data_IF_923983327112
#
_entry.id   IF_923983327112
#
_cell.length_a   1.000
_cell.length_b   1.000
_cell.length_c   1.000
_cell.angle_alpha   90.00
_cell.angle_beta   90.00
_cell.angle_gamma   90.00
#
_symmetry.space_group_name_H-M   'P 1'
#
loop_
_entity.id
_entity.type
_entity.pdbx_description
1 polymer ?
#
# COMPACT_ATOMS: atom_id res chain seq x y z
N UNK A 1 16.86 20.99 20.19
CA UNK A 1 15.94 20.65 20.58
C UNK A 1 15.54 19.53 19.86
N UNK A 2 15.98 17.74 20.57
CA UNK A 2 15.39 16.72 19.71
C UNK A 2 13.66 16.65 20.17
N UNK A 3 13.27 16.40 19.14
CA UNK A 3 11.80 16.20 19.40
C UNK A 3 11.61 14.82 19.54
N UNK A 4 11.91 14.14 20.75
CA UNK A 4 11.46 12.75 21.09
C UNK A 4 9.91 12.42 20.17
N UNK A 5 10.15 12.07 19.20
CA UNK A 5 9.42 11.15 18.25
C UNK A 5 9.12 9.77 19.14
N UNK A 6 7.88 9.77 19.92
CA UNK A 6 7.40 8.51 20.70
C UNK A 6 6.76 7.90 19.37
N UNK A 7 7.16 7.13 18.71
CA UNK A 7 6.53 5.77 18.02
C UNK A 7 6.09 4.79 18.88
N UNK A 8 5.19 4.13 18.99
CA UNK A 8 4.77 2.81 19.65
C UNK A 8 5.55 2.23 19.37
N UNK A 9 6.54 1.72 18.67
CA UNK A 9 6.93 0.30 18.44
C UNK A 9 8.63 0.99 18.73
N UNK A 10 9.12 -0.35 18.59
CA UNK A 10 11.07 -0.36 19.03
C UNK A 10 11.73 0.20 18.21
N UNK A 11 13.19 0.72 18.48
CA UNK A 11 14.05 1.18 17.48
C UNK A 11 14.11 0.23 15.97
N UNK A 12 14.09 -0.96 16.22
CA UNK A 12 14.12 -1.58 14.74
C UNK A 12 13.08 -1.58 14.00
N UNK A 13 11.82 -1.17 14.72
CA UNK A 13 10.30 -1.02 13.70
C UNK A 13 10.28 0.29 13.81
N UNK A 14 11.15 1.19 14.11
CA UNK A 14 11.06 2.53 13.19
C UNK A 14 12.01 2.68 12.47
N UNK A 15 13.06 1.91 12.34
CA UNK A 15 14.06 1.28 11.35
C UNK A 15 13.31 1.10 9.90
N UNK A 16 12.64 0.34 10.39
CA UNK A 16 11.91 -0.53 9.23
C UNK A 16 10.85 -0.25 8.58
N UNK A 17 10.38 0.72 9.35
CA UNK A 17 9.11 1.87 8.82
C UNK A 17 10.18 2.88 7.96
N UNK A 18 11.01 4.05 8.79
CA UNK A 18 12.01 4.80 7.65
C UNK A 18 12.04 4.38 6.90
N UNK A 19 13.12 3.00 6.23
CA UNK A 19 13.61 2.31 5.16
C UNK A 19 12.61 1.68 4.31
N UNK A 20 10.86 0.91 4.41
CA UNK A 20 10.40 0.76 3.82
C UNK A 20 9.02 1.73 3.57
N UNK A 21 8.74 2.21 3.91
CA UNK A 21 7.06 2.90 4.04
C UNK A 21 7.37 4.41 3.95
N UNK A 22 8.46 5.42 5.00
CA UNK A 22 8.01 6.61 5.24
C UNK A 22 8.79 6.88 3.54
N UNK A 23 7.75 7.76 2.83
CA UNK A 23 7.83 8.60 1.78
C UNK A 23 8.57 10.07 1.44
N UNK A 24 8.97 10.37 0.76
CA UNK A 24 9.93 11.63 0.90
C UNK A 24 8.98 12.46 0.97
N UNK A 25 8.78 13.89 1.58
CA UNK A 25 7.97 15.22 1.73
C UNK A 25 7.90 15.71 0.58
N UNK A 26 9.23 15.46 -0.32
CA UNK A 26 8.98 16.38 -1.66
C UNK A 26 9.85 14.69 -2.59
N UNK A 27 8.85 14.27 -3.58
CA UNK A 27 9.84 13.36 -4.06
C UNK A 27 10.13 13.63 -5.44
N UNK A 28 10.45 15.02 -5.49
CA UNK A 28 10.93 15.65 -6.97
C UNK A 28 12.84 15.92 -6.46
N UNK A 29 12.59 16.01 -4.87
CA UNK A 29 14.02 16.51 -4.23
C UNK A 29 14.93 15.28 -3.72
N UNK A 30 15.74 15.06 -4.26
CA UNK A 30 16.51 14.00 -3.33
C UNK A 30 17.24 13.85 -1.64
N UNK A 31 17.43 14.94 -2.00
CA UNK A 31 17.75 15.57 -0.46
C UNK A 31 16.29 15.84 0.70
N UNK A 32 15.31 15.85 0.08
CA UNK A 32 13.99 15.74 1.15
C UNK A 32 14.07 14.91 2.00
N UNK A 33 13.75 15.35 3.69
CA UNK A 33 13.43 14.51 4.64
C UNK A 33 12.17 13.41 4.20
N UNK A 34 11.77 12.26 4.69
CA UNK A 34 11.32 11.25 4.52
C UNK A 34 10.11 11.38 5.77
N UNK A 35 9.03 11.10 5.79
CA UNK A 35 7.59 11.46 6.40
C UNK A 35 8.18 10.35 7.69
N UNK A 36 7.33 11.29 8.71
CA UNK A 36 7.09 10.29 9.78
C UNK A 36 5.91 9.61 10.29
N UNK A 37 6.06 9.02 10.79
CA UNK A 37 4.72 8.12 11.28
C UNK A 37 3.31 9.03 10.78
N UNK A 38 3.31 10.25 11.63
CA UNK A 38 1.79 10.87 11.53
C UNK A 38 2.02 11.53 10.19
N UNK A 39 3.23 11.83 9.24
CA UNK A 39 2.42 12.22 7.95
C UNK A 39 2.59 11.43 7.08
N UNK A 40 2.72 9.76 6.96
CA UNK A 40 2.48 8.29 6.55
C UNK A 40 0.80 8.37 6.68
N UNK A 41 0.19 8.27 7.77
CA UNK A 41 -1.05 8.49 8.43
C UNK A 41 -2.04 9.59 7.94
N UNK A 42 -1.66 10.34 7.87
CA UNK A 42 -1.89 11.49 7.06
C UNK A 42 -2.49 11.53 5.53
N UNK A 43 -1.28 11.31 4.76
CA UNK A 43 -1.20 10.92 3.35
C UNK A 43 -2.40 9.93 3.08
N UNK A 44 -2.49 8.60 3.80
CA UNK A 44 -3.16 7.40 3.58
C UNK A 44 -4.55 8.15 3.23
N UNK A 45 -4.96 8.38 5.34
CA UNK A 45 -6.19 8.79 4.77
C UNK A 45 -6.56 9.97 3.78
N UNK A 46 -5.85 10.89 3.62
CA UNK A 46 -5.78 12.03 2.27
C UNK A 46 -6.60 11.39 1.01
N UNK A 47 -5.61 10.35 1.11
CA UNK A 47 -5.13 9.60 -0.34
C UNK A 47 -6.99 8.52 -0.77
N UNK A 48 -7.07 8.14 0.81
CA UNK A 48 -9.07 7.62 0.72
C UNK A 48 -9.80 8.18 0.00
N UNK A 49 -9.79 9.50 0.47
CA UNK A 49 -10.65 10.68 0.33
C UNK A 49 -10.40 11.06 -1.36
N UNK A 50 -8.74 11.28 -1.63
CA UNK A 50 -8.47 12.02 -2.74
C UNK A 50 -8.80 11.33 -3.96
N UNK A 51 -8.20 9.59 -3.79
CA UNK A 51 -7.68 8.59 -4.95
C UNK A 51 -8.91 7.43 -4.85
N UNK A 52 -8.98 7.09 -3.48
CA UNK A 52 -10.15 6.05 -3.42
C UNK A 52 -11.86 6.34 -3.27
N UNK A 53 -11.81 8.04 -3.26
CA UNK A 53 -13.18 8.27 -3.67
C UNK A 53 -14.31 7.41 -2.21
N UNK A 54 -13.33 7.21 -0.60
CA UNK A 54 -14.12 6.41 0.26
C UNK A 54 -15.59 6.96 0.75
N UNK A 55 -15.59 8.59 0.67
CA UNK A 55 -16.59 9.56 1.45
C UNK A 55 -16.75 9.59 2.94
N UNK A 56 -15.44 9.30 3.65
CA UNK A 56 -15.20 9.35 5.02
C UNK A 56 -16.17 10.91 6.01
N UNK A 57 -16.95 10.97 6.51
CA UNK A 57 -17.04 11.89 7.67
C UNK A 57 -15.69 12.47 8.12
N UNK A 58 -15.25 13.96 8.70
CA UNK A 58 -14.29 13.92 9.51
C UNK A 58 -14.45 13.29 10.76
N UNK A 59 -15.35 13.33 11.29
CA UNK A 59 -15.60 12.06 12.27
C UNK A 59 -14.95 10.85 12.25
N UNK A 60 -14.98 9.96 11.12
CA UNK A 60 -14.63 9.23 10.48
C UNK A 60 -13.07 9.55 10.66
N UNK A 61 -12.96 10.07 9.75
CA UNK A 61 -11.77 10.27 9.46
C UNK A 61 -10.27 10.41 10.93
N UNK A 62 -11.16 11.50 11.71
CA UNK A 62 -10.12 11.78 13.15
C UNK A 62 -10.28 9.91 13.53
N UNK A 63 -11.29 9.36 13.70
CA UNK A 63 -11.81 8.07 14.45
C UNK A 63 -10.48 7.15 13.99
N UNK A 64 -9.88 7.04 12.48
CA UNK A 64 -9.84 6.06 11.43
C UNK A 64 -7.87 6.60 12.42
N UNK A 65 -7.80 7.66 12.25
CA UNK A 65 -6.44 8.54 12.02
C UNK A 65 -5.39 8.40 13.14
N UNK A 66 -6.89 8.65 14.87
CA UNK A 66 -6.21 7.38 16.29
C UNK A 66 -6.13 6.02 16.32
N UNK A 67 -6.95 5.22 15.00
CA UNK A 67 -6.70 3.69 15.21
C UNK A 67 -5.38 3.62 14.80
N UNK A 68 -5.15 3.95 13.57
CA UNK A 68 -3.67 3.75 12.37
C UNK A 68 -2.92 4.60 13.96
N UNK A 69 -2.48 5.53 14.35
CA UNK A 69 -1.61 6.33 15.20
C UNK A 69 -1.43 5.43 16.24
N UNK A 70 -2.48 5.33 16.87
CA UNK A 70 -2.41 4.02 18.49
C UNK A 70 -2.26 2.73 17.77
N UNK A 71 -1.59 2.04 16.84
CA UNK A 71 -1.76 0.59 16.35
C UNK A 71 -2.64 -0.54 16.81
N UNK A 72 -3.92 0.46 16.87
CA UNK A 72 -4.99 -0.68 17.22
C UNK A 72 -6.20 -1.27 15.92
N UNK A 73 -5.24 -0.84 14.22
CA UNK A 73 -5.22 -1.52 12.83
C UNK A 73 -4.08 -0.95 12.27
N UNK A 74 -4.76 -1.38 11.25
CA UNK A 74 -3.16 -1.30 9.90
C UNK A 74 -4.36 -1.85 8.47
N UNK A 75 -3.32 -1.00 7.87
CA UNK A 75 -4.28 -0.97 6.12
C UNK A 75 -3.20 -1.83 5.56
N UNK A 76 -3.07 -2.78 5.16
CA UNK A 76 -2.05 -3.66 3.84
C UNK A 76 -0.87 -2.76 3.87
N UNK A 77 0.52 -3.25 3.37
CA UNK A 77 1.52 -2.89 3.27
C UNK A 77 1.43 -2.18 2.12
N UNK A 78 0.85 -2.34 1.28
CA UNK A 78 0.81 -1.57 -0.09
C UNK A 78 0.52 -0.10 0.18
N UNK A 79 -0.98 -0.10 0.85
CA UNK A 79 -1.47 1.21 1.19
C UNK A 79 -0.47 2.47 1.97
N UNK A 80 0.50 1.64 2.95
CA UNK A 80 1.74 2.24 3.60
C UNK A 80 2.67 2.91 2.39
N UNK A 81 2.61 1.95 1.67
CA UNK A 81 4.17 2.55 0.70
C UNK A 81 3.13 3.23 -0.69
N UNK A 82 2.48 2.99 -0.94
CA UNK A 82 2.22 3.23 -2.14
C UNK A 82 0.65 4.71 -2.16
N UNK A 83 -0.07 4.42 -1.31
CA UNK A 83 -1.57 4.74 -1.64
C UNK A 83 -1.18 6.55 -0.78
N UNK A 84 -1.20 7.05 -1.99
CA UNK A 84 -1.12 8.94 -1.94
C UNK A 84 0.02 9.34 -2.56
N UNK A 85 0.98 8.36 -3.42
CA UNK A 85 1.87 8.39 -4.37
C UNK A 85 1.65 8.94 -5.82
N UNK A 86 2.73 9.44 -6.48
CA UNK A 86 2.19 9.40 -8.15
C UNK A 86 2.36 8.02 -8.65
N UNK A 87 2.93 6.77 -7.71
CA UNK A 87 2.30 5.47 -8.28
C UNK A 87 1.53 4.64 -8.92
N UNK A 88 -0.13 5.21 -7.79
CA UNK A 88 -0.99 5.00 -7.53
C UNK A 88 -2.20 5.38 -8.98
N UNK A 89 -1.48 6.86 -9.38
CA UNK A 89 -2.00 7.20 -10.43
C UNK A 89 -1.33 7.00 -11.61
N UNK A 90 -0.16 6.57 -11.71
CA UNK A 90 0.25 5.99 -12.99
C UNK A 90 -0.29 4.98 -13.15
N UNK A 91 -0.02 3.91 -12.43
CA UNK A 91 0.00 2.53 -12.75
C UNK A 91 -1.61 2.23 -12.15
N UNK A 92 -2.40 3.06 -11.61
CA UNK A 92 -4.31 2.42 -11.29
C UNK A 92 -3.77 1.64 -9.83
N UNK A 93 -5.38 1.35 -9.23
CA UNK A 93 -5.46 1.09 -8.38
C UNK A 93 -5.07 -0.50 -8.16
N UNK A 94 -4.95 -1.03 -9.57
CA UNK A 94 -4.22 -2.59 -9.48
C UNK A 94 -2.96 -2.76 -8.79
N UNK A 95 -2.36 -1.69 -8.51
CA UNK A 95 -1.08 -1.38 -7.95
C UNK A 95 -0.67 -1.90 -7.07
N UNK A 96 -2.05 -1.58 -6.16
CA UNK A 96 -2.26 -1.64 -4.97
C UNK A 96 -2.62 -3.22 -4.06
N UNK A 97 -2.97 -4.25 -5.17
CA UNK A 97 -3.42 -5.56 -4.79
C UNK A 97 -1.76 -6.44 -4.89
N UNK A 98 -2.00 -7.25 -3.65
CA UNK A 98 -0.39 -7.78 -3.17
C UNK A 98 -0.35 -9.18 -3.83
N UNK A 99 -1.63 -9.78 -3.95
CA UNK A 99 -1.93 -10.69 -4.39
C UNK A 99 -3.04 -11.11 -5.49
N UNK A 100 -2.53 -11.60 -6.24
CA UNK A 100 -3.42 -11.95 -7.96
C UNK A 100 -3.59 -13.38 -7.95
N UNK A 101 -4.50 -13.93 -7.97
CA UNK A 101 -5.17 -15.97 -8.31
C UNK A 101 -6.01 -15.96 -9.37
N UNK A 102 -5.08 -17.30 -10.40
CA UNK A 102 -6.20 -17.10 -11.41
C UNK A 102 -6.02 -18.62 -11.68
N UNK A 103 -7.08 -19.51 -11.92
CA UNK A 103 -7.15 -20.86 -12.69
C UNK A 103 -6.59 -20.80 -14.11
N UNK A 104 -5.86 -22.10 -14.29
CA UNK A 104 -5.26 -22.40 -15.66
C UNK A 104 -6.29 -23.33 -16.36
N UNK A 105 -7.35 -22.61 -16.86
CA UNK A 105 -7.97 -23.28 -18.07
C UNK A 105 -8.04 -23.07 -19.13
N UNK A 106 -7.21 -22.52 -19.53
CA UNK A 106 -6.78 -21.97 -21.30
C UNK A 106 -5.68 -22.31 -21.01
N UNK A 107 -4.46 -22.46 -22.50
CA UNK A 107 -3.47 -22.55 -22.67
C UNK A 107 -2.00 -20.99 -22.66
N UNK A 108 -2.83 -19.64 -23.11
CA UNK A 108 -2.37 -18.63 -22.93
C UNK A 108 -2.66 -17.47 -22.25
N UNK A 109 -3.85 -17.01 -22.20
CA UNK A 109 -4.63 -15.90 -20.94
C UNK A 109 -4.31 -15.83 -19.56
N UNK A 110 -4.05 -17.32 -19.14
CA UNK A 110 -4.11 -16.86 -17.65
C UNK A 110 -2.71 -16.59 -17.18
N UNK A 111 -1.52 -16.76 -18.41
CA UNK A 111 0.04 -16.74 -18.12
C UNK A 111 0.22 -14.84 -18.42
N UNK A 112 -0.66 -14.31 -20.37
CA UNK A 112 -0.65 -13.36 -20.21
C UNK A 112 -1.40 -12.64 -19.08
N UNK A 113 -2.16 -12.75 -18.45
CA UNK A 113 -2.59 -11.82 -17.22
C UNK A 113 -1.91 -11.92 -15.80
N UNK A 114 -1.08 -13.03 -15.99
CA UNK A 114 -0.24 -13.07 -14.56
C UNK A 114 0.98 -12.09 -15.11
N UNK A 115 1.46 -11.75 -16.45
CA UNK A 115 2.37 -10.65 -16.24
C UNK A 115 1.99 -9.26 -15.99
N UNK A 116 0.71 -9.47 -16.66
CA UNK A 116 0.17 -7.84 -16.38
C UNK A 116 0.11 -7.84 -14.72
N UNK A 117 0.12 -8.61 -14.18
CA UNK A 117 -0.17 -8.79 -12.84
C UNK A 117 1.10 -8.55 -11.95
N UNK A 118 2.60 -9.35 -12.55
CA UNK A 118 3.29 -9.22 -11.99
C UNK A 118 4.43 -7.91 -12.17
N UNK A 119 3.95 -7.14 -13.62
CA UNK A 119 4.55 -5.79 -13.86
C UNK A 119 3.77 -4.62 -13.30
N UNK A 120 2.56 -5.15 -12.06
CA UNK A 120 2.18 -4.45 -11.45
C UNK A 120 2.50 -4.69 -10.07
N UNK A 121 3.46 -5.67 -9.61
CA UNK A 121 3.93 -5.48 -8.89
C UNK A 121 3.43 -6.67 -7.97
N UNK A 122 2.31 -7.25 -8.36
CA UNK A 122 1.26 -8.07 -7.50
C UNK A 122 2.66 -9.90 -7.51
N UNK A 123 2.18 -10.79 -6.60
CA UNK A 123 2.49 -11.90 -6.41
C UNK A 123 1.43 -12.60 -6.87
N UNK A 124 1.46 -13.52 -7.86
CA UNK A 124 0.36 -14.48 -8.74
C UNK A 124 0.57 -15.59 -8.37
N UNK A 125 -0.70 -16.15 -8.13
CA UNK A 125 -0.52 -17.92 -7.18
C UNK A 125 -1.60 -18.84 -9.19
N UNK A 126 -1.04 -20.29 -9.21
CA UNK A 126 -1.86 -20.81 -10.28
C UNK A 126 -2.63 -21.85 -9.81
N UNK A 127 -4.11 -21.81 -9.93
CA UNK A 127 -4.61 -23.61 -9.58
C UNK A 127 -4.49 -23.95 -11.02
N UNK A 128 -3.43 -25.08 -11.43
CA UNK A 128 -3.34 -25.75 -12.18
C UNK A 128 -3.78 -27.70 -11.65
N UNK A 129 -5.15 -27.54 -11.09
CA UNK A 129 -6.19 -29.18 -11.10
C UNK A 129 -6.17 -29.48 -12.42
N UNK A 130 -6.53 -30.93 -11.94
CA UNK A 130 -6.99 -31.52 -13.40
C UNK A 130 -7.74 -31.06 -14.13
N UNK A 131 -9.02 -30.95 -13.11
CA UNK A 131 -10.31 -30.70 -13.24
C UNK A 131 -10.64 -29.22 -14.28
N UNK A 132 -9.32 -28.14 -13.87
CA UNK A 132 -9.03 -26.89 -14.48
C UNK A 132 -8.26 -27.27 -15.92
N UNK A 133 -7.62 -27.74 -15.65
CA UNK A 133 -6.55 -27.84 -17.03
C UNK A 133 -7.33 -28.55 -18.57
N UNK A 134 -8.01 -29.46 -17.69
CA UNK A 134 -9.38 -30.10 -19.27
C UNK A 134 -9.99 -29.74 -19.32
N UNK A 135 -10.68 -28.79 -19.32
CA UNK A 135 -11.75 -27.52 -20.13
C UNK A 135 -11.27 -27.27 -21.52
#
# INVERSE_FOLDING_TARGET
MSTEITTPWSSVGYLTYKRTYARRLNEQDVNSPTEEFPDTVDRVIKACEEQLKCGFTDAENERLRAYLLGLKGSVAGRFWWQLGTDTVGKLGMSSLQNCAFRVVDKPVEPFTWAMDMLMLGSGVGYNIQKDNVNK
#
